data_IF_867732153879
#
_entry.id   IF_867732153879
#
_cell.length_a   1.000
_cell.length_b   1.000
_cell.length_c   1.000
_cell.angle_alpha   90.00
_cell.angle_beta   90.00
_cell.angle_gamma   90.00
#
_symmetry.space_group_name_H-M   'P 1'
#
loop_
_entity.id
_entity.type
_entity.pdbx_description
1 polymer ?
#
# COMPACT_ATOMS: atom_id res chain seq x y z
N UNK A 1 100.73 -63.78 -34.75
CA UNK A 1 99.55 -64.11 -33.56
C UNK A 1 98.73 -63.33 -33.50
N UNK A 2 97.41 -63.34 -34.36
CA UNK A 2 96.48 -62.81 -34.70
C UNK A 2 94.97 -63.43 -35.54
N UNK A 3 95.28 -64.20 -34.72
CA UNK A 3 93.58 -65.19 -35.67
C UNK A 3 93.29 -65.89 -34.08
N UNK A 4 92.90 -65.09 -32.80
CA UNK A 4 92.07 -65.62 -31.79
C UNK A 4 90.85 -64.54 -31.41
N UNK A 5 90.93 -63.67 -31.96
CA UNK A 5 89.60 -62.76 -31.46
C UNK A 5 87.87 -62.72 -32.16
N UNK A 6 88.03 -63.27 -33.30
CA UNK A 6 86.89 -63.45 -33.78
C UNK A 6 86.05 -65.04 -33.93
N UNK A 7 85.71 -64.89 -32.17
CA UNK A 7 84.54 -65.68 -31.55
C UNK A 7 83.34 -66.22 -31.74
N UNK A 8 82.74 -65.84 -32.79
CA UNK A 8 81.53 -66.02 -32.79
C UNK A 8 80.46 -65.45 -31.45
N UNK A 9 80.76 -66.41 -30.54
CA UNK A 9 80.27 -66.39 -29.14
C UNK A 9 80.29 -65.35 -28.36
N UNK A 10 81.34 -64.29 -28.38
CA UNK A 10 81.06 -62.82 -27.94
C UNK A 10 80.54 -61.96 -28.39
N UNK A 11 80.07 -61.99 -29.86
CA UNK A 11 79.85 -61.13 -30.44
C UNK A 11 78.80 -60.88 -30.64
N UNK A 12 78.08 -62.03 -30.68
CA UNK A 12 76.41 -62.29 -30.39
C UNK A 12 75.75 -61.73 -29.41
N UNK A 13 76.33 -61.55 -27.90
CA UNK A 13 75.32 -60.73 -27.20
C UNK A 13 75.51 -59.28 -27.56
N UNK A 14 76.58 -58.78 -28.02
CA UNK A 14 76.70 -57.04 -28.33
C UNK A 14 75.94 -56.69 -29.66
N UNK A 15 76.08 -57.57 -30.96
CA UNK A 15 74.91 -57.04 -31.66
C UNK A 15 73.40 -57.10 -31.10
N UNK A 16 73.05 -58.45 -30.70
CA UNK A 16 71.57 -58.37 -29.56
C UNK A 16 71.47 -57.36 -28.46
N UNK A 17 72.64 -56.51 -27.75
CA UNK A 17 72.58 -55.53 -26.90
C UNK A 17 72.58 -54.10 -27.31
N UNK A 18 73.25 -53.87 -28.97
CA UNK A 18 73.12 -53.09 -29.70
C UNK A 18 71.92 -52.73 -30.50
N UNK A 19 71.22 -54.10 -30.63
CA UNK A 19 69.83 -53.88 -31.47
C UNK A 19 68.98 -53.63 -30.58
N UNK A 20 68.71 -54.35 -29.02
CA UNK A 20 67.95 -53.52 -27.95
C UNK A 20 67.73 -52.22 -28.06
N UNK A 21 69.37 -51.72 -27.88
CA UNK A 21 69.41 -50.03 -27.88
C UNK A 21 68.85 -49.30 -28.89
N UNK A 22 69.11 -49.46 -30.30
CA UNK A 22 68.44 -49.11 -31.33
C UNK A 22 67.53 -49.20 -31.00
N UNK A 23 66.31 -50.41 -30.43
CA UNK A 23 65.17 -50.00 -30.78
C UNK A 23 64.47 -49.16 -29.35
N UNK A 24 65.40 -49.42 -28.53
CA UNK A 24 64.70 -48.32 -27.04
C UNK A 24 64.60 -46.54 -27.71
N UNK A 25 66.36 -46.68 -28.48
CA UNK A 25 65.99 -45.22 -29.24
C UNK A 25 65.56 -45.04 -30.07
N UNK A 26 64.91 -45.63 -31.21
CA UNK A 26 63.80 -45.42 -32.09
C UNK A 26 62.55 -45.49 -31.39
N UNK A 27 62.52 -46.38 -30.54
CA UNK A 27 60.79 -45.67 -29.75
C UNK A 27 60.90 -44.67 -28.91
N UNK A 28 62.12 -43.96 -28.13
CA UNK A 28 62.28 -42.71 -27.50
C UNK A 28 61.49 -41.48 -28.50
N UNK A 29 62.46 -41.88 -29.69
CA UNK A 29 62.34 -40.65 -30.67
C UNK A 29 61.32 -40.51 -31.23
N UNK A 30 60.26 -41.87 -31.57
CA UNK A 30 59.22 -41.74 -32.16
C UNK A 30 57.86 -41.72 -31.29
N UNK A 31 58.20 -41.39 -29.80
CA UNK A 31 57.07 -41.37 -28.92
C UNK A 31 56.18 -40.09 -29.16
N UNK A 32 54.53 -40.98 -29.54
CA UNK A 32 53.47 -40.65 -30.07
C UNK A 32 53.10 -39.47 -28.75
N UNK A 33 52.93 -38.24 -29.61
CA UNK A 33 52.84 -36.82 -28.38
C UNK A 33 51.48 -37.61 -27.84
N UNK A 34 51.50 -37.80 -26.79
CA UNK A 34 49.93 -37.87 -26.25
C UNK A 34 49.08 -36.26 -26.74
N UNK A 35 48.22 -36.47 -27.49
CA UNK A 35 47.33 -35.15 -27.80
C UNK A 35 46.67 -34.84 -27.09
N UNK A 36 47.22 -33.84 -26.17
CA UNK A 36 46.28 -33.24 -24.84
C UNK A 36 44.72 -32.83 -25.68
N UNK A 37 44.13 -33.82 -25.27
CA UNK A 37 42.40 -33.43 -25.68
C UNK A 37 42.35 -32.41 -24.66
N UNK A 38 42.54 -31.06 -25.28
CA UNK A 38 41.56 -29.77 -24.28
C UNK A 38 40.64 -30.33 -24.44
N UNK A 39 40.19 -30.41 -24.11
CA UNK A 39 38.37 -30.75 -23.22
C UNK A 39 37.73 -29.14 -23.17
N UNK A 40 37.48 -29.24 -24.56
CA UNK A 40 36.27 -28.11 -25.10
C UNK A 40 34.84 -28.65 -23.75
N UNK A 41 35.30 -27.40 -22.72
CA UNK A 41 34.54 -27.11 -21.37
C UNK A 41 33.23 -26.77 -22.18
N UNK A 42 32.42 -27.69 -22.72
CA UNK A 42 31.11 -27.30 -23.28
C UNK A 42 30.55 -26.79 -22.14
N UNK A 43 30.53 -25.32 -22.07
CA UNK A 43 29.85 -24.68 -21.43
C UNK A 43 28.00 -24.89 -21.42
N UNK A 44 27.24 -25.45 -20.16
CA UNK A 44 26.07 -25.36 -20.10
C UNK A 44 25.74 -24.01 -20.76
N UNK A 45 24.73 -24.89 -21.74
CA UNK A 45 23.90 -23.64 -22.31
C UNK A 45 22.94 -22.94 -21.29
N UNK A 46 23.37 -21.33 -21.40
CA UNK A 46 22.44 -21.12 -20.35
C UNK A 46 21.67 -20.08 -21.23
N UNK A 47 20.20 -19.82 -21.05
CA UNK A 47 19.78 -19.02 -21.48
C UNK A 47 19.73 -17.96 -20.85
N UNK A 48 20.35 -16.39 -21.73
CA UNK A 48 20.63 -15.61 -20.73
C UNK A 48 19.50 -14.02 -21.73
N UNK A 49 18.90 -13.11 -20.72
CA UNK A 49 18.17 -12.29 -20.91
C UNK A 49 18.71 -11.18 -20.62
N UNK A 50 19.22 -10.11 -21.85
CA UNK A 50 19.39 -9.13 -21.68
C UNK A 50 18.78 -8.04 -20.55
N UNK A 51 19.42 -7.10 -19.23
CA UNK A 51 18.96 -6.95 -18.50
C UNK A 51 18.80 -5.57 -18.41
N UNK A 52 17.57 -4.88 -18.71
CA UNK A 52 16.99 -3.77 -19.10
C UNK A 52 16.70 -3.11 -17.73
N UNK A 53 17.47 -1.97 -17.78
CA UNK A 53 17.22 -0.87 -16.41
C UNK A 53 15.95 -0.40 -16.55
N UNK A 54 15.24 -0.65 -15.70
CA UNK A 54 13.47 0.20 -15.45
C UNK A 54 13.72 0.59 -14.35
N UNK A 55 12.33 1.09 -14.20
CA UNK A 55 11.76 2.17 -12.64
C UNK A 55 10.34 1.74 -12.92
N UNK A 56 10.30 0.33 -12.05
CA UNK A 56 8.95 -0.33 -12.37
C UNK A 56 8.54 0.78 -10.97
N UNK A 57 7.26 1.22 -11.14
CA UNK A 57 6.46 1.30 -9.83
C UNK A 57 5.91 0.54 -8.69
N UNK A 58 6.41 0.66 -7.67
CA UNK A 58 6.15 -0.20 -6.82
C UNK A 58 4.89 0.29 -6.26
N UNK A 59 3.54 -1.10 -6.34
CA UNK A 59 1.98 -0.84 -5.86
C UNK A 59 2.58 -1.71 -4.76
N UNK A 60 1.91 -1.53 -3.75
CA UNK A 60 1.58 -2.28 -2.36
C UNK A 60 0.23 -1.94 -2.24
N UNK A 61 -0.47 -3.48 -2.38
CA UNK A 61 -1.86 -3.81 -1.88
C UNK A 61 -1.89 -4.10 -0.64
N UNK A 62 -2.77 -3.39 0.30
CA UNK A 62 -3.26 -3.68 1.65
C UNK A 62 -5.06 -3.60 1.74
N UNK A 63 -5.26 -4.16 2.85
CA UNK A 63 -6.73 -4.25 3.09
C UNK A 63 -6.74 -3.20 4.30
N UNK A 64 -7.53 -2.37 4.62
CA UNK A 64 -8.19 -1.28 5.76
C UNK A 64 -9.51 -1.48 6.09
N UNK A 65 -9.80 -0.83 7.29
CA UNK A 65 -10.72 -0.24 7.62
C UNK A 65 -11.47 1.06 7.35
N UNK A 66 -12.50 1.41 7.18
CA UNK A 66 -12.91 3.15 6.62
C UNK A 66 -13.46 3.59 8.43
N UNK A 67 -13.13 4.72 8.26
CA UNK A 67 -14.04 5.41 9.46
C UNK A 67 -14.11 6.81 8.97
N UNK A 68 -15.32 7.56 9.71
CA UNK A 68 -15.23 8.44 9.23
C UNK A 68 -14.04 9.65 9.81
N UNK A 69 -13.65 10.43 9.04
CA UNK A 69 -12.95 11.48 9.81
C UNK A 69 -12.81 12.51 10.96
N UNK A 70 -14.20 12.63 10.59
CA UNK A 70 -14.89 14.01 11.85
C UNK A 70 -15.72 12.88 12.73
N UNK A 71 -15.62 13.19 13.88
CA UNK A 71 -17.18 12.81 14.93
C UNK A 71 -16.74 13.60 15.96
N UNK A 72 -18.21 14.12 16.43
CA UNK A 72 -18.45 15.04 17.30
C UNK A 72 -19.43 14.41 18.30
N UNK A 73 -19.78 14.24 19.36
CA UNK A 73 -20.77 14.12 20.43
C UNK A 73 -21.13 15.81 20.94
N UNK A 74 -21.91 15.84 20.24
CA UNK A 74 -22.81 17.14 20.54
C UNK A 74 -23.06 17.14 22.00
N UNK A 75 -22.86 17.88 23.33
CA UNK A 75 -23.67 17.85 24.57
C UNK A 75 -23.92 19.57 24.90
N UNK A 76 -24.82 19.46 25.74
CA UNK A 76 -25.59 20.79 26.21
C UNK A 76 -24.61 21.42 26.83
N UNK A 77 -24.17 22.80 26.75
CA UNK A 77 -23.51 23.50 27.58
C UNK A 77 -23.75 24.34 28.68
N UNK A 78 -25.38 24.37 28.33
CA UNK A 78 -26.34 25.01 29.59
C UNK A 78 -27.55 24.16 30.07
N UNK A 79 -28.26 24.53 31.11
CA UNK A 79 -29.18 23.72 31.64
C UNK A 79 -30.31 24.40 30.78
N UNK A 80 -31.21 23.25 31.05
CA UNK A 80 -32.64 24.25 29.95
C UNK A 80 -33.14 22.77 29.61
N UNK A 81 -34.52 23.02 28.81
CA UNK A 81 -35.54 22.16 28.46
C UNK A 81 -35.18 22.48 26.88
N UNK A 82 -35.11 21.56 26.46
CA UNK A 82 -35.23 21.45 24.81
C UNK A 82 -36.43 21.90 24.07
N UNK A 83 -36.30 23.20 23.12
CA UNK A 83 -37.39 23.69 23.09
C UNK A 83 -38.11 23.41 21.31
N UNK A 84 -36.57 23.23 20.98
CA UNK A 84 -37.31 23.08 18.88
C UNK A 84 -35.82 22.27 18.72
N UNK A 85 -36.40 21.31 18.37
CA UNK A 85 -35.50 20.12 17.28
C UNK A 85 -35.59 20.29 15.55
N UNK A 86 -34.44 20.42 14.90
CA UNK A 86 -34.77 20.12 14.17
C UNK A 86 -34.71 19.19 13.06
N UNK A 87 -36.00 19.00 12.21
CA UNK A 87 -36.35 18.10 11.15
C UNK A 87 -35.34 16.94 11.00
N UNK A 88 -34.26 17.80 10.29
CA UNK A 88 -32.83 17.10 10.19
C UNK A 88 -32.06 16.62 11.03
N UNK A 89 -32.44 16.65 12.22
CA UNK A 89 -31.88 15.99 12.90
C UNK A 89 -32.39 14.34 13.67
N UNK A 90 -32.73 13.89 12.21
CA UNK A 90 -32.44 12.13 12.75
C UNK A 90 -31.67 11.47 11.87
N UNK A 91 -31.90 10.05 12.85
CA UNK A 91 -30.87 9.53 12.43
C UNK A 91 -30.84 9.20 10.95
N UNK A 92 -29.61 9.40 10.37
CA UNK A 92 -29.63 9.40 9.08
C UNK A 92 -29.58 10.16 7.99
N UNK A 93 -30.37 11.31 8.47
CA UNK A 93 -30.19 12.39 8.01
C UNK A 93 -29.34 13.45 7.75
N UNK A 94 -28.91 14.30 6.52
CA UNK A 94 -28.03 14.89 6.16
C UNK A 94 -27.77 16.29 6.98
N UNK A 95 -26.68 17.11 6.96
CA UNK A 95 -27.17 18.58 7.73
C UNK A 95 -25.53 19.07 7.06
N UNK A 96 -25.81 20.48 6.48
CA UNK A 96 -24.84 21.39 6.52
C UNK A 96 -24.36 22.21 7.98
N UNK A 97 -22.49 22.60 7.90
CA UNK A 97 -22.42 23.24 8.74
C UNK A 97 -22.79 24.60 9.27
N UNK A 98 -23.39 25.16 10.36
CA UNK A 98 -23.36 26.13 10.88
C UNK A 98 -25.18 25.57 11.00
N UNK A 99 -25.70 24.68 10.36
CA UNK A 99 -27.42 24.91 10.44
C UNK A 99 -27.75 24.37 11.91
N UNK A 100 -28.82 25.12 12.38
CA UNK A 100 -29.41 25.00 13.27
C UNK A 100 -30.36 23.20 13.89
N UNK A 101 -29.53 23.19 14.60
CA UNK A 101 -30.19 21.57 14.98
C UNK A 101 -31.47 21.43 16.09
N UNK A 102 -30.74 22.55 17.46
CA UNK A 102 -31.95 22.52 18.42
C UNK A 102 -31.61 23.45 18.83
N UNK A 103 -32.76 23.88 19.50
CA UNK A 103 -32.34 25.05 20.96
C UNK A 103 -33.07 24.69 22.07
N UNK A 104 -32.70 25.24 23.20
CA UNK A 104 -32.70 24.97 24.34
C UNK A 104 -33.04 25.99 25.39
N UNK A 105 -34.25 26.49 26.05
CA UNK A 105 -34.32 27.02 26.79
C UNK A 105 -34.22 26.81 28.09
N UNK A 106 -33.10 28.13 28.46
CA UNK A 106 -32.41 28.30 29.61
C UNK A 106 -32.96 28.38 30.51
N UNK A 107 -33.29 27.99 31.95
CA UNK A 107 -33.93 28.29 33.17
C UNK A 107 -33.08 29.24 33.96
N UNK A 108 -31.87 29.75 33.91
CA UNK A 108 -31.13 30.66 34.07
C UNK A 108 -31.00 32.06 32.76
N UNK A 109 -30.48 33.10 33.19
CA UNK A 109 -30.27 34.41 31.96
C UNK A 109 -28.78 33.48 31.90
N UNK A 110 -28.24 32.52 31.04
CA UNK A 110 -27.88 32.19 29.82
C UNK A 110 -27.26 32.94 28.81
N UNK A 111 -26.08 32.50 28.49
CA UNK A 111 -25.51 33.21 27.15
C UNK A 111 -26.06 32.49 25.93
N UNK A 112 -26.88 33.38 25.26
CA UNK A 112 -28.04 32.84 23.75
C UNK A 112 -27.22 32.09 22.97
N UNK A 113 -26.18 32.09 23.51
CA UNK A 113 -25.09 31.94 22.04
C UNK A 113 -25.19 29.90 22.20
N UNK A 114 -25.01 30.16 23.51
CA UNK A 114 -24.69 28.38 23.87
C UNK A 114 -26.66 27.69 23.83
N UNK A 115 -27.68 28.14 23.51
CA UNK A 115 -28.69 27.69 23.63
C UNK A 115 -29.01 27.36 22.07
N UNK A 116 -28.46 28.14 21.23
CA UNK A 116 -28.36 27.50 19.77
C UNK A 116 -27.18 26.37 19.15
N UNK A 117 -27.49 25.02 18.65
CA UNK A 117 -26.59 23.72 18.79
C UNK A 117 -26.97 23.95 17.22
N UNK A 118 -25.84 24.22 16.98
CA UNK A 118 -25.57 24.55 15.30
C UNK A 118 -24.39 23.25 14.81
N UNK A 119 -24.53 23.07 13.40
CA UNK A 119 -24.13 22.13 12.81
C UNK A 119 -22.46 22.24 12.59
N UNK A 120 -21.25 21.48 13.54
CA UNK A 120 -20.02 22.08 13.16
C UNK A 120 -18.96 22.19 11.91
N UNK A 121 -19.98 21.09 11.12
CA UNK A 121 -19.31 20.21 10.03
C UNK A 121 -20.36 20.01 9.30
N UNK A 122 -20.12 19.24 7.88
CA UNK A 122 -21.44 19.02 7.20
C UNK A 122 -20.98 17.28 7.33
N UNK A 123 -22.68 16.47 7.77
CA UNK A 123 -22.10 15.51 7.69
C UNK A 123 -23.55 14.99 8.05
N UNK A 124 -23.45 13.88 8.59
CA UNK A 124 -24.85 12.64 8.95
C UNK A 124 -25.17 12.51 10.15
N UNK A 125 -26.74 12.22 10.90
CA UNK A 125 -26.74 12.31 12.67
C UNK A 125 -26.53 11.07 12.45
N UNK A 126 -25.76 10.31 13.20
CA UNK A 126 -25.50 9.52 13.57
C UNK A 126 -26.47 8.64 14.57
N UNK A 127 -26.88 9.46 15.84
CA UNK A 127 -27.60 8.97 17.02
C UNK A 127 -27.91 10.75 17.12
N UNK A 128 -29.34 9.97 17.77
CA UNK A 128 -29.82 11.24 18.78
C UNK A 128 -30.53 10.69 19.78
N UNK A 129 -30.36 11.79 20.72
CA UNK A 129 -30.36 10.99 22.33
C UNK A 129 -31.09 12.10 23.35
N UNK A 130 -32.05 12.94 22.64
CA UNK A 130 -33.28 13.72 23.37
C UNK A 130 -34.11 14.26 22.28
N UNK A 131 -35.03 14.34 23.43
CA UNK A 131 -36.48 14.31 22.80
C UNK A 131 -37.11 15.89 23.09
N UNK A 132 -37.99 16.34 22.30
CA UNK A 132 -38.47 17.53 22.32
C UNK A 132 -39.04 17.53 23.97
N UNK A 133 -38.96 18.78 24.44
CA UNK A 133 -39.75 19.30 25.74
C UNK A 133 -38.52 18.37 26.92
N UNK A 134 -37.66 17.72 26.44
CA UNK A 134 -36.39 17.02 27.49
C UNK A 134 -36.38 18.13 28.02
N UNK A 135 -35.76 18.00 29.56
CA UNK A 135 -35.14 18.58 30.45
C UNK A 135 -33.59 18.12 30.57
N UNK A 136 -32.39 18.87 30.07
CA UNK A 136 -31.04 18.56 29.59
C UNK A 136 -30.18 19.63 30.66
N UNK A 137 -29.15 18.73 31.55
CA UNK A 137 -28.19 19.35 32.10
C UNK A 137 -26.68 19.72 31.45
N UNK A 138 -26.37 20.56 31.81
CA UNK A 138 -24.63 21.21 30.77
C UNK A 138 -23.96 19.20 31.33
N UNK A 139 -23.42 19.11 30.23
CA UNK A 139 -22.77 17.78 29.68
C UNK A 139 -23.78 16.78 29.27
N UNK A 140 -24.96 16.73 29.42
CA UNK A 140 -26.25 15.58 28.42
C UNK A 140 -25.50 15.72 27.14
N UNK A 141 -25.52 14.43 26.48
CA UNK A 141 -24.97 13.97 25.19
C UNK A 141 -26.81 14.33 24.44
N UNK A 142 -26.32 15.65 23.58
CA UNK A 142 -27.69 15.59 22.83
C UNK A 142 -27.57 15.19 21.18
N UNK A 143 -26.96 14.72 20.80
CA UNK A 143 -26.60 14.07 19.48
C UNK A 143 -25.20 13.13 19.13
N UNK A 144 -25.19 12.46 18.36
CA UNK A 144 -23.56 11.95 17.81
C UNK A 144 -23.54 12.36 16.29
N UNK A 145 -22.74 12.83 15.81
CA UNK A 145 -22.66 13.35 14.71
C UNK A 145 -21.49 12.78 13.85
N UNK A 146 -21.80 12.99 12.37
CA UNK A 146 -20.45 12.37 11.94
C UNK A 146 -20.30 13.00 10.44
N UNK A 147 -18.74 13.61 10.23
CA UNK A 147 -18.27 14.46 8.96
C UNK A 147 -18.63 13.64 7.72
N UNK A 148 -19.13 13.99 6.64
CA UNK A 148 -19.55 13.15 4.98
C UNK A 148 -18.13 14.03 4.26
N UNK A 149 -17.53 15.09 4.72
CA UNK A 149 -16.70 15.73 4.14
C UNK A 149 -15.24 15.17 2.93
N UNK A 150 -14.73 13.90 4.28
CA UNK A 150 -14.07 13.47 3.99
C UNK A 150 -13.95 11.68 5.31
N UNK A 151 -13.26 10.89 4.72
CA UNK A 151 -13.08 9.46 5.41
C UNK A 151 -11.66 9.47 5.68
N UNK A 152 -11.33 8.65 6.53
CA UNK A 152 -9.86 7.92 6.80
C UNK A 152 -9.94 6.28 6.53
N UNK A 153 -8.48 6.29 5.78
CA UNK A 153 -9.08 4.25 5.87
C UNK A 153 -7.41 4.04 6.29
N UNK A 154 -7.97 3.03 7.45
CA UNK A 154 -6.99 2.75 8.60
C UNK A 154 -6.33 1.31 7.71
N UNK A 155 -4.91 1.61 7.65
CA UNK A 155 -4.48 -0.10 6.76
C UNK A 155 -3.16 -0.34 7.16
N UNK A 156 -3.15 -1.45 7.84
CA UNK A 156 -1.65 -2.20 8.28
C UNK A 156 -0.58 -2.76 7.61
N UNK A 157 0.65 -1.90 7.88
CA UNK A 157 1.99 -2.26 6.65
C UNK A 157 2.68 -3.36 7.28
N UNK A 158 3.36 -4.33 6.37
CA UNK A 158 4.72 -4.58 7.31
C UNK A 158 5.44 -3.76 7.59
N UNK A 159 6.59 -3.59 8.18
CA UNK A 159 7.22 -2.91 8.58
C UNK A 159 8.55 -3.07 7.86
N UNK A 160 8.72 -4.43 7.32
CA UNK A 160 9.76 -4.57 6.19
C UNK A 160 9.43 -3.68 4.52
N UNK A 161 7.78 -3.26 4.54
CA UNK A 161 7.82 -2.88 3.13
C UNK A 161 7.60 -1.55 3.39
N UNK A 162 7.72 -0.65 4.58
CA UNK A 162 7.39 0.70 4.61
C UNK A 162 8.61 1.60 4.29
N UNK A 163 9.78 0.93 4.43
CA UNK A 163 11.02 1.22 4.01
C UNK A 163 10.65 1.76 2.27
N UNK A 164 9.98 0.64 1.21
CA UNK A 164 9.46 1.43 0.08
C UNK A 164 8.29 2.67 -0.33
N UNK A 165 7.66 2.81 0.68
CA UNK A 165 6.94 3.47 0.55
C UNK A 165 7.75 4.80 1.02
N UNK A 166 8.54 4.65 1.53
CA UNK A 166 9.28 5.73 2.43
C UNK A 166 10.32 6.58 1.34
N UNK A 167 10.98 6.01 0.54
CA UNK A 167 11.98 6.19 -0.40
C UNK A 167 12.69 6.15 0.69
N UNK A 168 14.45 6.65 -0.17
CA UNK A 168 15.60 7.61 0.58
C UNK A 168 15.36 8.83 1.08
N UNK A 169 15.62 9.10 1.94
CA UNK A 169 15.26 10.60 2.58
C UNK A 169 15.69 11.27 1.71
N UNK A 170 15.68 12.01 0.59
CA UNK A 170 16.51 13.07 0.03
C UNK A 170 16.43 14.12 1.46
N UNK A 171 17.66 14.54 1.04
CA UNK A 171 18.15 15.03 2.38
C UNK A 171 17.34 16.78 1.40
N UNK A 172 16.39 17.25 2.55
CA UNK A 172 15.74 18.27 1.90
C UNK A 172 16.16 19.14 3.65
N UNK A 173 16.43 20.09 2.72
CA UNK A 173 16.64 21.00 3.67
C UNK A 173 15.82 22.23 4.59
N UNK A 174 14.31 21.47 4.26
CA UNK A 174 13.05 21.76 5.08
C UNK A 174 12.70 20.88 6.57
N UNK A 175 12.64 21.73 7.08
CA UNK A 175 11.58 21.23 8.37
C UNK A 175 10.47 20.57 8.02
N UNK A 176 10.39 19.74 6.99
CA UNK A 176 8.99 18.64 7.00
C UNK A 176 9.25 17.90 7.99
N UNK A 177 7.70 17.45 8.73
CA UNK A 177 7.20 17.03 9.69
C UNK A 177 7.30 15.49 9.60
N UNK A 178 7.87 14.42 10.07
CA UNK A 178 8.79 13.62 9.61
C UNK A 178 7.49 12.11 9.59
N UNK A 179 6.65 12.30 10.20
CA UNK A 179 5.06 12.08 10.34
C UNK A 179 4.55 12.29 8.89
N UNK A 180 4.28 13.32 8.33
CA UNK A 180 3.85 13.83 7.15
C UNK A 180 4.30 13.02 6.09
N UNK A 181 3.22 12.11 5.06
CA UNK A 181 3.99 11.40 4.27
C UNK A 181 2.44 11.77 3.01
N UNK A 182 3.26 12.21 2.08
CA UNK A 182 2.48 12.50 0.48
C UNK A 182 2.32 12.05 -0.71
N UNK A 183 1.86 10.26 -0.09
CA UNK A 183 1.97 9.88 -1.13
C UNK A 183 0.46 9.41 -1.96
N UNK A 184 0.43 8.79 -2.94
CA UNK A 184 -1.09 9.25 -3.72
C UNK A 184 -1.52 7.48 -3.30
N UNK A 185 -2.41 7.08 -2.83
CA UNK A 185 -3.01 6.04 -2.86
C UNK A 185 -4.74 5.78 -3.90
N UNK A 186 -4.54 5.10 -4.31
CA UNK A 186 -6.11 4.28 -4.65
C UNK A 186 -6.76 3.43 -3.33
N UNK A 187 -8.04 3.82 -3.42
CA UNK A 187 -8.74 3.03 -2.46
C UNK A 187 -10.06 2.46 -3.28
N UNK A 188 -9.95 1.03 -3.28
CA UNK A 188 -10.93 0.15 -4.41
C UNK A 188 -11.77 -0.17 -3.01
N UNK A 189 -13.14 -0.52 -3.13
CA UNK A 189 -14.12 -1.28 -2.65
C UNK A 189 -15.31 -2.02 -3.01
N UNK A 190 -15.60 -3.14 -3.10
CA UNK A 190 -16.50 -3.74 -3.60
C UNK A 190 -17.51 -3.52 -3.73
N UNK A 191 -18.66 -3.21 -4.62
CA UNK A 191 -19.91 -2.83 -4.07
C UNK A 191 -20.95 -4.01 -5.31
N UNK A 192 -21.50 -4.85 -4.99
CA UNK A 192 -21.93 -5.45 -5.35
C UNK A 192 -21.37 -6.20 -6.50
N UNK A 193 -21.19 -6.14 -8.14
CA UNK A 193 -20.74 -6.39 -8.59
C UNK A 193 -19.92 -5.67 -9.39
N UNK A 194 -19.52 -4.60 -8.76
CA UNK A 194 -19.35 -3.26 -9.04
C UNK A 194 -17.53 -2.86 -8.47
N UNK A 195 -16.70 -2.47 -9.06
CA UNK A 195 -15.72 -1.47 -7.47
C UNK A 195 -15.43 -0.30 -8.37
N UNK A 196 -15.33 0.60 -7.09
CA UNK A 196 -15.82 1.83 -6.73
C UNK A 196 -14.32 1.99 -6.19
N UNK A 197 -14.16 3.05 -7.07
CA UNK A 197 -12.77 3.90 -6.54
C UNK A 197 -12.32 4.87 -6.33
N UNK A 198 -11.62 5.06 -5.28
CA UNK A 198 -11.40 6.53 -4.66
C UNK A 198 -10.20 6.87 -5.30
N UNK A 199 -9.35 8.03 -5.11
CA UNK A 199 -8.23 8.34 -5.16
C UNK A 199 -8.19 8.97 -4.08
N UNK A 200 -7.28 8.47 -2.94
CA UNK A 200 -6.83 9.11 -1.69
C UNK A 200 -5.14 9.78 -1.48
N UNK A 201 -4.90 9.80 -0.07
CA UNK A 201 -3.79 10.05 0.11
C UNK A 201 -3.03 9.84 1.46
N UNK A 202 -2.23 9.13 1.60
CA UNK A 202 -1.50 8.78 2.40
C UNK A 202 -1.32 10.04 3.42
N UNK A 203 -1.26 10.59 4.33
CA UNK A 203 -1.05 11.56 5.29
C UNK A 203 -0.56 11.42 6.57
N UNK A 204 -0.35 9.98 7.52
CA UNK A 204 0.60 10.18 8.09
C UNK A 204 0.19 8.26 8.45
N UNK A 205 1.13 8.30 9.48
CA UNK A 205 1.33 6.81 9.67
C UNK A 205 1.48 7.20 11.53
N UNK A 206 0.74 6.28 12.32
CA UNK A 206 0.85 5.96 13.67
C UNK A 206 1.68 4.50 14.01
N UNK A 207 2.71 5.00 14.79
CA UNK A 207 3.69 4.42 15.09
C UNK A 207 3.50 3.31 15.76
N UNK A 208 2.20 3.24 16.35
CA UNK A 208 2.05 1.97 17.37
C UNK A 208 2.17 0.55 16.03
N UNK A 209 3.13 0.14 16.75
CA UNK A 209 3.40 -1.32 16.32
C UNK A 209 2.46 -2.67 17.55
N UNK A 210 1.62 -2.94 16.07
CA UNK A 210 0.83 -3.84 16.50
C UNK A 210 1.66 -5.66 17.30
N UNK A 211 1.45 -5.83 18.49
CA UNK A 211 2.23 -6.73 18.98
C UNK A 211 2.38 -7.74 18.24
N UNK A 212 1.31 -8.45 17.16
CA UNK A 212 1.47 -9.29 16.39
C UNK A 212 2.04 -9.60 15.23
N UNK A 213 2.68 -8.62 14.85
CA UNK A 213 3.21 -8.62 13.03
C UNK A 213 4.05 -7.54 12.90
N UNK A 214 4.92 -6.34 13.74
CA UNK A 214 5.43 -5.67 13.21
C UNK A 214 4.96 -4.71 12.08
N UNK A 215 3.63 -4.63 12.59
CA UNK A 215 2.77 -3.74 11.56
C UNK A 215 2.84 -2.08 11.82
N UNK A 216 2.75 -1.65 10.83
CA UNK A 216 2.61 -0.06 10.99
C UNK A 216 1.51 0.41 10.37
N UNK A 217 0.17 1.41 11.46
CA UNK A 217 -0.72 1.78 10.82
C UNK A 217 -0.67 2.93 10.21
N UNK A 218 -0.67 2.85 8.59
CA UNK A 218 -0.71 4.19 7.83
C UNK A 218 -2.57 4.54 7.90
N UNK A 219 -2.25 6.12 7.73
CA UNK A 219 -3.40 6.59 7.39
C UNK A 219 -3.64 7.71 6.46
N UNK A 220 -4.92 6.70 5.37
CA UNK A 220 -5.24 7.14 4.21
C UNK A 220 -6.49 8.20 4.25
N UNK A 221 -5.97 9.72 3.67
CA UNK A 221 -7.20 10.52 3.70
C UNK A 221 -7.90 10.46 2.09
N UNK A 222 -9.02 9.93 2.53
CA UNK A 222 -10.36 9.96 0.64
C UNK A 222 -10.93 11.15 0.84
N UNK A 223 -11.31 11.66 -0.07
CA UNK A 223 -12.32 13.36 0.31
C UNK A 223 -13.36 12.83 -0.51
N UNK A 224 -14.37 13.31 -0.09
CA UNK A 224 -15.96 13.14 -0.58
C UNK A 224 -16.14 11.55 -0.68
N UNK A 225 -16.02 10.92 0.46
CA UNK A 225 -16.14 9.45 0.50
C UNK A 225 -17.50 9.06 -0.39
N UNK A 226 -18.82 9.60 0.51
CA UNK A 226 -20.49 9.59 -0.49
C UNK A 226 -20.49 10.45 -1.98
N UNK A 227 -19.38 10.92 -1.98
CA UNK A 227 -19.96 11.61 -3.51
C UNK A 227 -20.96 12.47 -3.32
N UNK A 228 -21.54 12.57 -2.15
CA UNK A 228 -22.67 13.69 -2.28
C UNK A 228 -22.22 15.43 -2.46
N UNK A 229 -20.84 16.07 -3.20
CA UNK A 229 -20.94 17.25 -3.89
C UNK A 229 -21.08 16.77 -5.04
N UNK A 230 -22.06 17.75 -5.71
CA UNK A 230 -22.34 17.48 -6.96
C UNK A 230 -20.85 17.66 -7.46
N UNK A 231 -20.22 16.94 -8.42
CA UNK A 231 -19.26 16.74 -9.13
C UNK A 231 -19.62 16.50 -10.30
N UNK A 232 -19.04 16.83 -11.57
CA UNK A 232 -19.34 16.43 -13.31
C UNK A 232 -19.23 15.22 -12.92
N UNK A 233 -20.00 13.91 -13.93
CA UNK A 233 -20.63 13.12 -14.04
C UNK A 233 -19.60 12.34 -13.17
N UNK A 234 -19.15 11.63 -12.40
CA UNK A 234 -18.10 10.68 -12.13
C UNK A 234 -17.92 9.41 -12.79
N UNK A 235 -16.43 9.28 -13.03
CA UNK A 235 -15.94 8.30 -14.69
C UNK A 235 -15.55 7.44 -13.38
N UNK A 236 -17.04 5.98 -13.56
CA UNK A 236 -16.14 5.00 -12.61
C UNK A 236 -15.31 4.19 -13.42
N UNK A 237 -14.14 3.90 -13.19
CA UNK A 237 -13.22 2.93 -13.49
C UNK A 237 -13.57 1.51 -12.98
N UNK A 238 -14.29 1.18 -14.37
CA UNK A 238 -14.17 -0.57 -13.86
C UNK A 238 -13.00 -1.51 -14.03
N UNK A 239 -12.46 -1.99 -12.72
CA UNK A 239 -10.86 -2.75 -12.88
C UNK A 239 -10.92 -3.99 -14.01
N UNK A 240 -11.91 -4.10 -14.50
CA UNK A 240 -12.32 -5.23 -15.14
C UNK A 240 -11.97 -4.95 -17.49
N UNK A 241 -12.13 -3.86 -17.42
CA UNK A 241 -12.22 -3.44 -18.51
C UNK A 241 -11.74 -1.42 -18.33
N UNK A 242 -10.56 -1.38 -19.41
CA UNK A 242 -9.81 -0.04 -19.38
C UNK A 242 -10.69 1.36 -20.14
N UNK A 243 -12.09 0.90 -19.85
CA UNK A 243 -13.33 1.57 -20.56
C UNK A 243 -13.85 2.52 -19.50
N UNK A 244 -13.51 3.70 -19.47
CA UNK A 244 -14.25 4.79 -18.25
C UNK A 244 -15.54 4.64 -18.52
N UNK A 245 -16.95 4.04 -18.10
CA UNK A 245 -18.36 4.46 -18.02
C UNK A 245 -18.79 5.82 -16.88
N UNK A 246 -19.82 6.55 -17.19
CA UNK A 246 -20.19 7.22 -16.70
C UNK A 246 -21.19 6.46 -15.90
N UNK A 247 -21.43 7.37 -14.47
CA UNK A 247 -22.47 6.84 -13.81
C UNK A 247 -23.66 7.05 -13.97
N UNK A 248 -24.67 5.98 -13.87
CA UNK A 248 -25.82 5.91 -14.19
C UNK A 248 -26.40 7.33 -13.49
N UNK A 249 -26.92 8.73 -14.02
CA UNK A 249 -27.88 9.61 -12.99
C UNK A 249 -28.49 9.03 -12.45
N UNK A 250 -28.80 9.37 -11.45
CA UNK A 250 -30.05 8.86 -10.40
C UNK A 250 -31.44 9.29 -11.11
N UNK A 251 -31.81 8.29 -11.48
CA UNK A 251 -33.22 8.75 -12.15
C UNK A 251 -34.04 9.87 -11.32
N UNK A 252 -34.49 11.12 -11.77
CA UNK A 252 -35.16 11.92 -11.17
C UNK A 252 -36.45 11.31 -10.89
N UNK A 253 -36.82 10.76 -9.92
CA UNK A 253 -38.46 10.64 -9.84
C UNK A 253 -39.82 12.12 -10.32
N UNK A 254 -39.38 11.59 -11.41
CA UNK A 254 -40.76 12.98 -11.68
C UNK A 254 -41.94 12.74 -10.96
N UNK A 255 -41.90 13.88 -10.21
CA UNK A 255 -43.40 14.36 -9.37
C UNK A 255 -44.53 14.34 -10.40
N UNK A 256 -45.59 13.27 -10.03
CA UNK A 256 -46.65 13.83 -10.81
C UNK A 256 -47.83 13.30 -9.31
#
# INVERSE_FOLDING_TARGET
MLKKIFNPQFWMPLVILGLGAGLVTYFMANKPEARKRQGRFKGTLVEVTQAVRSNPRIVLETHGSVRAAQRVVVTAQVNGVVNWISPLLEEGSYFQTGELLMTLDPLNNANLDFTLIKAPFNGVVQERNVDLGQYVNTGTQLANLIGSDSAEVLTDVPMSRLQWLMGKPEKSDKEEDPNKFSLDAEVSMRVGSEHAIWNGRVERHLLELTPKGMMVQLILSVEDPFRLRPTEPGEWISLDNKEKKPFPAGKKTAEG
#
